data_IF_909961075623
#
_entry.id   IF_909961075623
#
_cell.length_a   1.000
_cell.length_b   1.000
_cell.length_c   1.000
_cell.angle_alpha   90.00
_cell.angle_beta   90.00
_cell.angle_gamma   90.00
#
_symmetry.space_group_name_H-M   'P 1'
#
loop_
_entity.id
_entity.type
_entity.pdbx_description
1 polymer ?
#
# COMPACT_ATOMS: atom_id res chain seq x y z
N UNK A 1 -33.30 6.72 -20.18
CA UNK A 1 -32.31 6.39 -20.58
C UNK A 1 -31.24 6.67 -20.07
N UNK A 2 -30.53 5.99 -19.57
CA UNK A 2 -29.12 7.10 -19.35
C UNK A 2 -28.50 7.61 -20.65
N UNK A 3 -27.87 8.89 -20.40
CA UNK A 3 -26.59 9.34 -21.14
C UNK A 3 -25.56 8.77 -21.28
N UNK A 4 -25.04 7.82 -22.32
CA UNK A 4 -23.88 7.67 -22.33
C UNK A 4 -23.08 8.69 -22.16
N UNK A 5 -21.79 8.53 -21.44
CA UNK A 5 -20.77 9.17 -21.14
C UNK A 5 -19.74 8.92 -22.03
N UNK A 6 -19.11 9.87 -22.58
CA UNK A 6 -18.15 10.03 -23.40
C UNK A 6 -16.45 9.50 -22.95
N UNK A 7 -15.61 8.74 -23.61
CA UNK A 7 -14.80 8.31 -22.96
C UNK A 7 -14.17 9.40 -22.43
N UNK A 8 -13.60 10.73 -23.35
CA UNK A 8 -12.85 11.62 -22.92
C UNK A 8 -13.10 12.10 -21.64
N UNK A 9 -14.42 12.43 -21.51
CA UNK A 9 -15.28 12.78 -20.30
C UNK A 9 -14.87 12.08 -18.99
N UNK A 10 -14.81 10.66 -19.18
CA UNK A 10 -15.02 9.25 -17.97
C UNK A 10 -13.12 9.62 -18.00
N UNK A 11 -12.32 9.88 -18.67
CA UNK A 11 -10.73 10.43 -18.83
C UNK A 11 -10.68 11.50 -17.78
N UNK A 12 -11.24 12.69 -18.19
CA UNK A 12 -11.37 14.48 -17.35
C UNK A 12 -11.71 13.68 -15.98
N UNK A 13 -13.05 13.15 -15.85
CA UNK A 13 -13.75 12.63 -14.41
C UNK A 13 -12.22 11.66 -14.24
N UNK A 14 -11.36 10.77 -14.01
CA UNK A 14 -10.93 9.72 -13.32
C UNK A 14 -9.25 10.37 -13.30
N UNK A 15 -8.95 11.04 -14.46
CA UNK A 15 -7.50 12.19 -13.75
C UNK A 15 -7.50 13.26 -13.38
N UNK A 16 -7.80 14.09 -13.53
CA UNK A 16 -8.53 15.26 -13.16
C UNK A 16 -9.16 15.45 -12.07
N UNK A 17 -10.89 15.39 -12.12
CA UNK A 17 -11.66 15.49 -11.29
C UNK A 17 -11.65 14.55 -9.91
N UNK A 18 -11.57 13.39 -9.81
CA UNK A 18 -11.54 12.47 -8.74
C UNK A 18 -10.38 12.67 -7.60
N UNK A 19 -8.80 12.64 -8.38
CA UNK A 19 -7.67 13.15 -7.68
C UNK A 19 -8.17 14.43 -6.77
N UNK A 20 -8.52 15.75 -7.54
CA UNK A 20 -8.68 16.94 -6.84
C UNK A 20 -9.19 16.69 -5.75
N UNK A 21 -10.87 16.09 -6.19
CA UNK A 21 -12.08 16.03 -4.97
C UNK A 21 -11.51 15.19 -3.88
N UNK A 22 -10.24 14.25 -4.02
CA UNK A 22 -9.64 13.11 -2.68
C UNK A 22 -8.90 14.03 -2.62
N UNK A 23 -8.05 14.66 -2.95
CA UNK A 23 -7.16 15.83 -2.47
C UNK A 23 -7.80 16.45 -1.25
N UNK A 24 -8.92 17.23 -1.69
CA UNK A 24 -9.44 17.96 -0.82
C UNK A 24 -10.35 16.95 0.50
N UNK A 25 -10.83 16.09 0.27
CA UNK A 25 -11.07 15.42 0.91
C UNK A 25 -10.26 14.60 2.61
N UNK A 26 -9.02 14.27 1.61
CA UNK A 26 -7.84 13.93 2.68
C UNK A 26 -7.50 15.14 3.70
N UNK A 27 -7.13 16.81 3.04
CA UNK A 27 -6.89 17.63 3.69
C UNK A 27 -8.10 17.66 5.24
N UNK A 28 -9.46 17.93 4.65
CA UNK A 28 -10.43 17.91 5.58
C UNK A 28 -10.20 16.58 7.02
N UNK A 29 -9.79 15.56 6.49
CA UNK A 29 -9.39 14.28 7.18
C UNK A 29 -8.55 14.77 8.46
N UNK A 30 -7.44 15.50 7.87
CA UNK A 30 -6.37 15.94 8.74
C UNK A 30 -6.77 16.88 9.83
N UNK A 31 -7.63 17.47 9.60
CA UNK A 31 -8.30 18.46 11.03
C UNK A 31 -9.33 17.75 11.79
N UNK A 32 -10.03 16.62 11.41
CA UNK A 32 -10.63 15.71 12.41
C UNK A 32 -9.58 15.51 13.70
N UNK A 33 -10.87 15.16 14.73
CA UNK A 33 -10.27 14.78 16.25
C UNK A 33 -9.56 13.45 16.11
N UNK A 34 -8.24 13.12 16.58
CA UNK A 34 -7.44 12.08 15.97
C UNK A 34 -8.11 10.65 16.23
N UNK A 35 -8.95 10.04 16.78
CA UNK A 35 -9.74 8.95 16.99
C UNK A 35 -10.58 8.59 15.47
N UNK A 36 -11.67 9.80 14.98
CA UNK A 36 -12.22 9.90 13.82
C UNK A 36 -11.13 10.19 12.29
N UNK A 37 -10.11 10.74 13.08
CA UNK A 37 -9.27 10.58 11.83
C UNK A 37 -8.37 9.00 11.05
N UNK A 38 -7.81 8.61 12.50
CA UNK A 38 -7.57 6.93 12.55
C UNK A 38 -8.76 5.74 12.17
N UNK A 39 -9.74 6.14 12.49
CA UNK A 39 -10.93 5.06 11.25
C UNK A 39 -11.38 5.84 10.30
N UNK A 40 -11.51 6.61 9.82
CA UNK A 40 -11.26 7.30 8.60
C UNK A 40 -10.19 6.60 8.04
N UNK A 41 -8.72 6.81 7.98
CA UNK A 41 -7.72 6.42 7.70
C UNK A 41 -7.94 5.26 7.39
N UNK A 42 -8.14 3.97 8.65
CA UNK A 42 -8.22 2.69 8.69
C UNK A 42 -8.75 2.03 7.50
N UNK A 43 -10.31 2.54 7.32
CA UNK A 43 -11.24 2.00 6.62
C UNK A 43 -10.80 2.26 5.14
N UNK A 44 -10.08 3.39 4.71
CA UNK A 44 -9.49 3.89 3.44
C UNK A 44 -7.96 2.79 3.73
N UNK A 45 -7.72 2.49 4.16
CA UNK A 45 -5.89 1.64 3.93
C UNK A 45 -6.60 0.18 3.67
N UNK A 46 -7.53 -0.40 4.24
CA UNK A 46 -8.20 -1.66 4.07
C UNK A 46 -8.72 -1.58 3.06
N UNK A 47 -9.44 -0.76 2.74
CA UNK A 47 -10.42 -0.85 0.65
C UNK A 47 -9.26 -1.73 0.35
N UNK A 48 -8.05 -0.41 0.24
CA UNK A 48 -6.31 -0.21 -0.59
C UNK A 48 -5.59 -1.72 -0.44
N UNK A 49 -5.71 -2.33 1.07
CA UNK A 49 -5.21 -4.13 1.22
C UNK A 49 -6.04 -4.78 0.59
N UNK A 50 -7.38 -4.68 0.57
CA UNK A 50 -8.23 -5.80 -0.23
C UNK A 50 -8.23 -5.77 -1.72
N UNK A 51 -8.04 -4.48 -2.10
CA UNK A 51 -8.13 -4.02 -3.84
C UNK A 51 -6.61 -4.53 -3.98
N UNK A 52 -5.85 -4.83 -3.46
CA UNK A 52 -4.12 -4.98 -3.40
C UNK A 52 -4.08 -6.89 -3.67
N UNK A 53 -4.66 -7.34 -2.75
CA UNK A 53 -5.18 -8.77 -2.38
C UNK A 53 -5.95 -9.18 -3.46
N UNK A 54 -6.94 -8.41 -4.28
CA UNK A 54 -7.74 -8.88 -5.57
C UNK A 54 -7.04 -8.21 -6.64
N UNK A 55 -5.84 -8.68 -6.49
CA UNK A 55 -5.00 -8.44 -7.99
C UNK A 55 -4.98 -7.49 -8.94
N UNK A 56 -5.40 -5.88 -8.23
CA UNK A 56 -5.01 -4.60 -8.47
C UNK A 56 -3.35 -4.64 -8.47
N UNK A 57 -2.35 -5.32 -7.72
CA UNK A 57 -0.95 -4.84 -7.61
C UNK A 57 -0.48 -6.38 -8.00
N UNK A 58 -1.37 -7.21 -8.74
CA UNK A 58 -0.88 -8.25 -9.69
C UNK A 58 -0.51 -9.93 -8.89
N UNK A 59 -0.94 -10.02 -7.34
CA UNK A 59 -1.33 -10.64 -6.46
C UNK A 59 -2.39 -11.75 -7.11
N UNK A 60 -2.10 -12.92 -7.66
CA UNK A 60 -3.20 -13.68 -7.95
C UNK A 60 -3.99 -14.74 -6.86
N UNK A 61 -4.72 -15.05 -6.62
CA UNK A 61 -5.41 -15.80 -5.84
C UNK A 61 -5.10 -17.27 -6.01
N UNK A 62 -4.22 -17.99 -5.16
CA UNK A 62 -3.84 -18.93 -5.65
C UNK A 62 -2.43 -19.31 -6.16
N UNK A 63 -1.66 -18.31 -5.90
CA UNK A 63 -0.24 -18.30 -6.61
C UNK A 63 0.48 -18.84 -5.56
N UNK A 64 1.83 -19.83 -6.17
CA UNK A 64 2.62 -20.53 -5.24
C UNK A 64 3.59 -19.48 -4.96
N UNK A 65 3.89 -19.93 -3.33
CA UNK A 65 5.41 -19.41 -2.95
C UNK A 65 5.87 -18.64 -4.12
N UNK A 66 6.60 -19.60 -5.17
CA UNK A 66 7.81 -19.49 -5.45
C UNK A 66 7.27 -18.03 -7.02
N UNK A 67 6.35 -18.31 -7.36
CA UNK A 67 5.71 -17.62 -7.83
C UNK A 67 5.51 -16.18 -7.66
N UNK A 68 4.84 -16.29 -6.61
CA UNK A 68 4.84 -14.83 -5.75
C UNK A 68 5.99 -14.38 -5.10
N UNK A 69 7.56 -15.00 -5.15
CA UNK A 69 8.32 -14.63 -5.10
C UNK A 69 8.86 -13.96 -6.35
N UNK A 70 8.83 -14.89 -7.25
CA UNK A 70 9.03 -14.23 -8.74
C UNK A 70 8.34 -12.78 -9.20
N UNK A 71 6.96 -12.85 -9.09
CA UNK A 71 6.42 -11.73 -9.57
C UNK A 71 6.67 -10.57 -8.17
N UNK A 72 6.92 -10.29 -7.40
CA UNK A 72 6.93 -9.56 -5.99
C UNK A 72 8.74 -9.12 -6.87
N UNK A 73 9.34 -9.61 -7.36
CA UNK A 73 11.13 -9.34 -7.87
C UNK A 73 11.16 -8.61 -9.03
N UNK A 74 10.17 -9.25 -10.11
CA UNK A 74 9.46 -8.75 -11.09
C UNK A 74 8.90 -7.56 -11.22
N UNK A 75 8.12 -6.78 -10.24
CA UNK A 75 7.15 -5.98 -10.42
C UNK A 75 8.33 -4.42 -10.42
N UNK A 76 7.61 -3.52 -11.49
CA UNK A 76 8.18 -2.40 -11.49
C UNK A 76 7.66 -0.97 -10.20
N UNK A 77 8.46 -0.39 -9.50
CA UNK A 77 7.92 1.08 -9.07
C UNK A 77 6.70 1.83 -9.93
N UNK A 78 5.83 2.06 -8.94
CA UNK A 78 6.00 2.20 -7.29
C UNK A 78 5.24 0.99 -6.86
N UNK A 79 4.96 -0.33 -7.28
CA UNK A 79 4.30 -1.54 -6.58
C UNK A 79 5.59 -2.01 -6.14
N UNK A 80 7.04 -2.37 -6.91
CA UNK A 80 8.06 -3.34 -6.48
C UNK A 80 9.23 -2.35 -6.83
N UNK A 81 10.45 -3.19 -6.85
CA UNK A 81 10.66 -4.61 -6.07
C UNK A 81 10.56 -4.90 -4.83
N UNK A 82 10.21 -5.85 -4.14
CA UNK A 82 10.31 -5.97 -3.53
C UNK A 82 11.71 -7.25 -2.81
N UNK A 83 12.12 -7.11 -1.76
CA UNK A 83 13.02 -8.09 -1.41
C UNK A 83 12.71 -8.95 -0.24
N UNK A 84 12.20 -9.69 -0.44
CA UNK A 84 11.68 -11.13 0.83
C UNK A 84 12.82 -11.80 1.62
N UNK A 85 13.18 -11.58 2.43
CA UNK A 85 14.26 -12.68 3.95
C UNK A 85 13.22 -13.42 4.57
N UNK A 86 13.32 -14.50 4.92
CA UNK A 86 12.93 -15.73 5.86
C UNK A 86 14.09 -16.37 6.35
N UNK A 87 13.96 -15.99 7.93
CA UNK A 87 14.26 -16.64 9.43
C UNK A 87 13.45 -17.26 9.73
N UNK A 88 13.72 -19.00 9.49
CA UNK A 88 12.50 -19.83 9.98
C UNK A 88 10.84 -19.30 9.62
N UNK A 89 10.39 -18.78 11.08
CA UNK A 89 8.72 -18.15 11.05
C UNK A 89 8.83 -16.85 10.45
N UNK A 90 9.90 -16.10 10.75
CA UNK A 90 9.97 -14.83 10.40
C UNK A 90 10.24 -14.16 9.05
N UNK A 91 9.69 -13.58 8.47
CA UNK A 91 9.42 -12.89 7.23
C UNK A 91 9.71 -11.35 7.11
N UNK A 92 10.85 -11.21 6.45
CA UNK A 92 11.13 -9.04 6.13
C UNK A 92 10.57 -9.13 4.92
N UNK A 93 9.47 -7.84 4.77
CA UNK A 93 9.26 -7.81 2.99
C UNK A 93 9.85 -6.61 3.32
N UNK A 94 10.97 -6.07 2.58
CA UNK A 94 11.31 -4.66 1.86
C UNK A 94 11.32 -4.20 0.97
N UNK A 95 10.39 -2.81 0.76
CA UNK A 95 10.04 -2.20 -0.66
C UNK A 95 10.92 -1.51 -0.72
N UNK A 96 11.98 -0.99 -1.70
CA UNK A 96 12.78 -0.29 -2.09
C UNK A 96 11.87 1.67 -2.33
N UNK A 97 11.99 2.05 -1.48
CA UNK A 97 10.83 3.07 -1.81
C UNK A 97 11.20 4.25 -3.30
N UNK A 98 9.97 4.45 -3.65
CA UNK A 98 10.24 5.33 -5.01
C UNK A 98 11.08 7.14 -4.43
N UNK A 99 11.41 7.58 -5.19
CA UNK A 99 12.29 8.62 -5.03
C UNK A 99 11.37 9.97 -5.30
N UNK A 100 10.90 11.11 -4.39
CA UNK A 100 9.72 11.86 -5.11
C UNK A 100 11.00 12.84 -5.68
N UNK A 101 10.32 14.05 -6.71
CA UNK A 101 10.57 15.12 -7.37
C UNK A 101 11.37 15.67 -6.30
N UNK A 102 11.33 15.90 -4.94
CA UNK A 102 12.62 16.76 -3.73
C UNK A 102 13.41 15.59 -3.19
N UNK A 103 13.94 14.47 -3.95
CA UNK A 103 14.85 14.04 -3.91
C UNK A 103 15.33 12.79 -2.83
N UNK A 104 13.80 12.88 -1.93
CA UNK A 104 13.14 12.02 -0.60
C UNK A 104 12.11 11.13 -1.06
N UNK A 105 12.90 9.68 -0.18
CA UNK A 105 12.29 8.63 -0.03
C UNK A 105 10.96 8.67 0.11
N UNK A 106 9.56 8.42 -0.55
CA UNK A 106 8.75 8.10 -0.65
C UNK A 106 7.95 6.83 0.10
N UNK A 107 6.59 6.57 0.83
CA UNK A 107 6.07 5.33 1.26
C UNK A 107 5.30 5.10 0.24
N UNK A 108 5.29 3.93 -0.04
CA UNK A 108 4.50 2.56 -0.79
C UNK A 108 2.81 3.34 -1.30
N UNK A 109 2.09 3.67 -0.33
CA UNK A 109 1.29 4.21 -0.14
C UNK A 109 0.20 4.86 -2.07
N UNK A 110 -0.38 4.51 -2.35
CA UNK A 110 -0.85 5.23 -3.72
C UNK A 110 -1.21 6.29 -3.56
N UNK A 111 -1.58 6.69 -2.75
CA UNK A 111 -1.81 8.24 -2.15
C UNK A 111 -1.00 9.20 -2.67
N UNK A 112 0.11 8.57 -2.09
CA UNK A 112 1.35 9.65 -2.08
C UNK A 112 2.49 9.68 -3.19
N UNK A 113 2.22 8.90 -3.34
CA UNK A 113 3.03 8.27 -4.77
C UNK A 113 2.26 9.22 -6.27
N UNK A 114 1.14 9.00 -5.73
CA UNK A 114 0.37 9.78 -7.16
C UNK A 114 0.80 11.69 -6.73
N UNK A 115 1.39 12.00 -5.12
CA UNK A 115 1.29 13.29 -4.73
C UNK A 115 -0.10 13.63 -4.89
N UNK A 116 -1.23 12.88 -3.99
CA UNK A 116 -2.36 13.35 -3.88
C UNK A 116 -2.91 13.77 -2.17
N UNK A 117 -1.85 13.30 -1.48
CA UNK A 117 -1.33 13.35 -0.15
C UNK A 117 0.25 13.15 0.53
N UNK A 118 0.09 14.08 1.54
CA UNK A 118 1.94 13.81 2.00
C UNK A 118 1.52 12.49 2.73
N UNK A 119 2.79 12.34 2.77
CA UNK A 119 2.98 11.07 3.80
C UNK A 119 2.19 10.76 5.45
N UNK A 120 1.56 9.69 5.87
CA UNK A 120 0.56 9.94 7.25
C UNK A 120 1.58 8.35 7.42
N UNK A 121 1.83 8.56 8.82
CA UNK A 121 2.96 7.76 9.38
C UNK A 121 1.64 6.64 10.03
N UNK A 122 0.39 6.77 10.49
CA UNK A 122 -0.89 6.13 11.25
C UNK A 122 -1.13 4.92 9.66
N UNK A 123 -0.75 5.56 8.32
CA UNK A 123 -0.89 4.37 7.37
C UNK A 123 0.18 3.40 7.15
N UNK A 124 1.25 3.07 7.88
CA UNK A 124 2.39 2.64 7.68
C UNK A 124 1.69 0.75 8.41
N UNK A 125 0.78 1.28 8.80
CA UNK A 125 0.03 0.18 9.84
C UNK A 125 -0.47 -0.97 8.81
N UNK A 126 -1.22 -0.08 7.49
CA UNK A 126 -1.47 -0.57 6.44
C UNK A 126 -0.84 -1.66 5.95
N UNK A 127 -0.14 -1.01 5.70
CA UNK A 127 1.51 -1.85 4.70
C UNK A 127 2.13 -3.04 5.37
N UNK A 128 2.05 -2.75 6.87
CA UNK A 128 2.38 -3.84 7.66
C UNK A 128 1.54 -5.45 7.51
N UNK A 129 -0.08 -4.91 7.74
CA UNK A 129 -1.41 -5.69 7.80
C UNK A 129 -1.55 -6.66 6.08
N UNK A 130 -1.18 -5.73 5.12
CA UNK A 130 -1.08 -6.22 3.59
C UNK A 130 -0.10 -7.21 3.76
N UNK A 131 1.25 -7.14 4.25
CA UNK A 131 2.11 -8.08 4.26
C UNK A 131 2.34 -9.30 5.24
N UNK A 132 1.47 -8.82 5.96
CA UNK A 132 0.82 -10.51 6.96
C UNK A 132 -0.12 -10.98 5.96
N UNK A 133 -1.00 -10.62 5.41
CA UNK A 133 -1.92 -11.19 4.44
C UNK A 133 -1.73 -11.49 3.23
N UNK A 134 -0.49 -11.09 2.92
CA UNK A 134 0.16 -12.04 1.51
C UNK A 134 1.20 -12.82 2.09
N UNK A 135 1.80 -13.00 2.82
CA UNK A 135 2.16 -14.25 3.92
C UNK A 135 1.55 -15.24 3.67
N UNK A 136 0.76 -15.04 4.61
CA UNK A 136 -0.67 -15.59 5.19
C UNK A 136 -1.32 -16.22 3.79
N UNK A 137 -1.66 -15.66 2.67
CA UNK A 137 -2.12 -16.25 1.43
C UNK A 137 -1.25 -17.37 0.68
N UNK A 138 0.24 -16.82 0.58
CA UNK A 138 0.97 -17.63 0.01
C UNK A 138 1.49 -18.84 0.44
N UNK A 139 1.85 -19.18 2.24
CA UNK A 139 1.81 -20.03 2.80
C UNK A 139 0.96 -20.74 3.60
N UNK A 140 -0.47 -20.21 3.28
CA UNK A 140 -1.48 -20.86 3.77
C UNK A 140 -1.48 -21.24 5.69
N UNK A 141 -0.61 -20.47 6.08
CA UNK A 141 -0.12 -20.60 7.80
C UNK A 141 -0.92 -19.05 8.06
N UNK A 142 -1.71 -18.96 9.26
CA UNK A 142 -2.07 -17.95 10.51
C UNK A 142 -0.71 -17.06 10.88
N UNK A 143 -0.68 -15.97 10.69
CA UNK A 143 -0.06 -14.76 11.12
C UNK A 143 -0.02 -14.58 12.49
N UNK A 144 0.76 -14.59 13.37
CA UNK A 144 0.89 -14.37 14.90
C UNK A 144 1.41 -12.99 14.81
N UNK A 145 1.82 -11.93 13.86
CA UNK A 145 2.13 -10.72 14.20
C UNK A 145 2.93 -9.83 13.09
N UNK A 146 1.93 -8.81 12.69
CA UNK A 146 3.27 -8.02 11.82
C UNK A 146 3.65 -6.72 12.51
N UNK A 147 4.29 -6.19 12.18
CA UNK A 147 5.17 -4.97 12.48
C UNK A 147 5.49 -4.07 11.46
N UNK A 148 5.60 -2.62 11.46
CA UNK A 148 6.13 -1.78 10.90
C UNK A 148 7.37 -1.82 11.53
N UNK A 149 8.93 -2.04 10.67
CA UNK A 149 10.47 -1.86 11.31
C UNK A 149 11.16 -0.67 10.63
N UNK A 150 10.53 -0.59 9.48
CA UNK A 150 10.89 0.58 8.78
C UNK A 150 10.55 1.62 7.93
N UNK A 151 10.37 2.67 8.01
CA UNK A 151 9.46 3.53 6.53
C UNK A 151 9.55 4.92 6.74
N UNK A 152 9.65 5.68 5.70
CA UNK A 152 10.25 7.05 5.14
C UNK A 152 9.29 7.73 6.03
N UNK A 153 8.37 7.48 6.84
CA UNK A 153 7.00 8.48 7.25
C UNK A 153 7.09 7.88 8.74
N UNK A 154 7.67 7.20 8.96
CA UNK A 154 7.88 6.99 10.81
C UNK A 154 9.06 6.83 11.50
N UNK A 155 10.17 6.46 10.45
CA UNK A 155 11.65 6.25 10.78
C UNK A 155 12.69 6.92 9.87
N UNK A 156 12.15 7.67 9.09
CA UNK A 156 13.01 8.65 7.68
C UNK A 156 13.89 7.49 7.21
N UNK A 157 13.55 6.35 7.15
CA UNK A 157 14.63 5.47 6.28
C UNK A 157 14.38 5.40 5.13
N UNK A 158 14.91 4.88 4.19
CA UNK A 158 14.73 4.75 2.42
C UNK A 158 13.92 3.52 2.33
N UNK A 159 13.48 3.27 2.63
CA UNK A 159 12.48 1.74 2.68
C UNK A 159 11.37 1.49 3.40
N UNK A 160 10.62 1.06 2.81
CA UNK A 160 9.04 0.58 3.72
C UNK A 160 9.70 -1.15 4.21
N UNK A 161 9.46 -1.41 5.33
CA UNK A 161 10.36 -2.34 5.72
C UNK A 161 9.44 -3.04 6.62
N UNK A 162 8.30 -4.48 6.92
CA UNK A 162 7.52 -5.01 7.26
C UNK A 162 7.85 -6.25 7.22
N UNK A 163 7.67 -6.43 9.08
CA UNK A 163 8.32 -7.93 9.69
C UNK A 163 7.00 -8.54 9.76
N UNK A 164 6.93 -10.19 9.60
CA UNK A 164 5.54 -10.63 9.49
C UNK A 164 6.09 -11.98 10.51
N UNK A 165 5.01 -12.56 11.29
CA UNK A 165 5.77 -13.60 11.79
C UNK A 165 4.16 -14.83 11.79
N UNK A 166 4.84 -15.48 11.35
CA UNK A 166 3.55 -16.59 11.34
C UNK A 166 3.81 -18.04 12.49
N UNK A 167 2.96 -18.81 12.48
CA UNK A 167 2.84 -19.70 13.56
C UNK A 167 3.38 -20.57 13.17
#
# INVERSE_FOLDING_TARGET
MALEIPDDVKALMHQTWLPALMTAVLQKVKELPQEHKIAVLTGMCTTCEDLAMAGAVGIQPGMSWDDYLEYLKGTAPPIGPWTIKQDGNVFDLIYDSSIGPDGKPRCHCPLVQLGMSDPMPECCDSGARLAGRMIEAALNKSIDKCEVVDSPSRTSASVCHYRVYVK
#
